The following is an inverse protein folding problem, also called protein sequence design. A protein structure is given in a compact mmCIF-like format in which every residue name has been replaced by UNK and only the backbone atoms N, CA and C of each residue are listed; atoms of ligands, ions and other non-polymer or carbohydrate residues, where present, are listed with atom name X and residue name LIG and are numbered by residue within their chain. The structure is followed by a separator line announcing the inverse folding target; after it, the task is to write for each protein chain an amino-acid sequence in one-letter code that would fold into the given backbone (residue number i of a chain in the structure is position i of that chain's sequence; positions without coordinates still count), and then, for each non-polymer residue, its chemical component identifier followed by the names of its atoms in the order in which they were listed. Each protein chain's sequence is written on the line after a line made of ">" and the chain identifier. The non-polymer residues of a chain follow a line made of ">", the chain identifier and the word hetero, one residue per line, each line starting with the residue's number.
data_IF_805963802767
#
_entry.id   IF_805963802767
#
_cell.length_a   1.000
_cell.length_b   1.000
_cell.length_c   1.000
_cell.angle_alpha   90.00
_cell.angle_beta   90.00
_cell.angle_gamma   90.00
#
_symmetry.space_group_name_H-M   'P 1'
#
loop_
_entity.id
_entity.type
_entity.pdbx_description
1 polymer ?
#
# COMPACT_ATOMS: atom_id res chain seq x y z
N UNK A 1 -19.41 3.57 -13.09
CA UNK A 1 -20.24 3.93 -11.71
C UNK A 1 -21.70 4.38 -12.84
N UNK A 2 -22.73 3.86 -12.08
CA UNK A 2 -23.84 4.24 -12.37
C UNK A 2 -24.57 4.83 -11.22
N UNK A 3 -25.28 5.79 -10.74
CA UNK A 3 -26.06 6.67 -9.48
C UNK A 3 -27.21 6.99 -9.90
N UNK A 4 -28.85 6.23 -9.24
CA UNK A 4 -29.27 6.20 -9.53
C UNK A 4 -30.27 6.30 -10.72
N UNK A 5 -29.50 5.22 -11.51
CA UNK A 5 -29.44 4.91 -12.58
C UNK A 5 -28.72 5.60 -14.17
N UNK A 6 -28.40 6.37 -13.85
CA UNK A 6 -27.30 7.62 -14.24
C UNK A 6 -25.94 7.40 -14.44
N UNK A 7 -25.14 6.88 -15.58
CA UNK A 7 -23.69 6.45 -15.76
C UNK A 7 -23.02 7.76 -15.46
N UNK A 8 -22.19 7.83 -14.59
CA UNK A 8 -21.27 8.72 -14.52
C UNK A 8 -19.75 8.31 -15.35
N UNK A 9 -19.49 9.35 -16.01
CA UNK A 9 -18.05 9.35 -16.81
C UNK A 9 -17.19 10.07 -16.26
N UNK A 10 -15.76 9.84 -16.40
CA UNK A 10 -14.65 10.94 -16.23
C UNK A 10 -14.75 11.88 -16.11
N UNK A 11 -15.80 12.36 -17.02
CA UNK A 11 -15.46 13.72 -17.30
C UNK A 11 -16.61 14.61 -16.52
N UNK A 12 -17.61 13.86 -15.40
CA UNK A 12 -18.17 14.06 -14.26
C UNK A 12 -17.64 14.03 -12.95
N UNK A 13 -15.99 13.66 -12.86
CA UNK A 13 -15.54 13.85 -11.56
C UNK A 13 -15.24 15.42 -11.29
N UNK A 14 -15.31 15.34 -10.13
CA UNK A 14 -15.03 16.79 -9.36
C UNK A 14 -13.59 17.08 -9.35
N UNK A 15 -12.87 16.00 -9.24
CA UNK A 15 -11.22 15.91 -9.22
C UNK A 15 -10.93 14.32 -9.83
N UNK A 16 -9.78 14.35 -9.90
CA UNK A 16 -8.79 13.17 -10.40
C UNK A 16 -7.55 13.62 -9.75
N UNK A 17 -6.80 12.37 -9.58
CA UNK A 17 -5.71 12.66 -8.72
C UNK A 17 -5.04 10.94 -9.09
N UNK A 18 -3.41 11.00 -8.70
CA UNK A 18 -2.84 9.74 -8.99
C UNK A 18 -2.38 8.97 -7.32
N UNK A 19 -3.31 9.89 -6.28
CA UNK A 19 -2.99 9.76 -4.82
C UNK A 19 -1.70 9.21 -4.62
N UNK A 20 -1.33 7.97 -3.95
CA UNK A 20 -0.12 7.54 -3.20
C UNK A 20 0.59 7.22 -4.59
N UNK A 21 0.42 7.27 -5.99
CA UNK A 21 1.54 7.36 -6.78
C UNK A 21 1.82 8.98 -8.02
N UNK A 22 1.10 9.78 -7.32
CA UNK A 22 1.90 11.15 -7.66
C UNK A 22 3.35 11.26 -7.52
N UNK A 23 3.89 11.91 -8.56
CA UNK A 23 5.17 11.63 -9.41
C UNK A 23 6.19 10.24 -9.73
N UNK A 24 4.90 9.30 -9.74
CA UNK A 24 5.20 8.10 -10.35
C UNK A 24 4.60 7.24 -11.97
N UNK A 25 4.13 9.17 -12.66
CA UNK A 25 3.28 8.81 -13.95
C UNK A 25 4.19 7.71 -15.20
N UNK A 26 5.11 7.67 -15.20
CA UNK A 26 5.73 6.93 -15.90
C UNK A 26 5.85 5.16 -15.55
N UNK A 27 5.50 5.13 -14.26
CA UNK A 27 5.61 3.50 -14.05
C UNK A 27 3.99 2.82 -14.01
N UNK A 28 3.13 4.15 -13.85
CA UNK A 28 1.63 3.79 -13.56
C UNK A 28 0.55 3.31 -14.70
N UNK A 29 0.93 3.52 -15.69
CA UNK A 29 0.51 3.59 -16.92
C UNK A 29 -0.30 4.07 -17.36
N UNK A 30 -0.38 5.77 -16.68
CA UNK A 30 -0.70 6.80 -17.03
C UNK A 30 -2.62 7.56 -16.77
N UNK A 31 -3.07 7.77 -17.51
CA UNK A 31 -4.82 8.16 -17.27
C UNK A 31 -6.02 7.04 -16.64
N UNK A 32 -5.27 5.84 -16.53
CA UNK A 32 -6.00 4.72 -16.46
C UNK A 32 -5.60 4.64 -14.68
N UNK A 33 -4.47 5.17 -14.19
CA UNK A 33 -4.28 4.77 -12.50
C UNK A 33 -4.93 5.76 -11.97
N UNK A 34 -5.81 6.80 -12.65
CA UNK A 34 -6.41 8.02 -11.68
C UNK A 34 -7.56 7.62 -10.55
N UNK A 35 -7.01 7.98 -9.62
CA UNK A 35 -8.54 8.17 -8.63
C UNK A 35 -9.72 9.05 -9.05
N UNK A 36 -10.57 8.72 -9.47
CA UNK A 36 -11.62 10.09 -9.76
C UNK A 36 -12.87 9.97 -8.64
N UNK A 37 -13.07 11.30 -8.33
CA UNK A 37 -14.09 11.97 -6.98
C UNK A 37 -15.07 12.41 -7.61
N UNK A 38 -16.42 12.06 -7.37
CA UNK A 38 -17.22 12.13 -7.88
C UNK A 38 -18.71 12.75 -7.01
N UNK A 39 -18.93 14.23 -6.76
CA UNK A 39 -19.61 14.77 -6.20
C UNK A 39 -21.13 14.81 -6.45
N UNK A 40 -22.26 14.40 -5.56
CA UNK A 40 -23.66 14.37 -6.58
C UNK A 40 -24.17 14.67 -4.81
N UNK A 41 -25.12 16.16 -4.93
CA UNK A 41 -25.75 16.89 -4.65
C UNK A 41 -27.50 16.38 -4.59
N UNK A 42 -28.35 17.08 -3.57
CA UNK A 42 -29.82 17.08 -4.24
C UNK A 42 -29.94 15.98 -3.78
N UNK A 43 -30.12 14.95 -3.34
CA UNK A 43 -30.04 13.93 -2.76
C UNK A 43 -30.81 14.03 -1.53
N UNK A 44 -32.18 13.72 -1.75
CA UNK A 44 -33.18 13.29 -0.04
C UNK A 44 -33.45 11.98 0.15
N UNK A 45 -32.80 10.88 -0.67
CA UNK A 45 -32.15 9.75 0.33
C UNK A 45 -31.17 9.42 -0.13
N UNK A 46 -30.84 7.78 0.75
CA UNK A 46 -29.21 7.65 -0.12
C UNK A 46 -29.70 6.95 -1.62
N UNK A 47 -28.54 7.18 -2.20
CA UNK A 47 -28.59 6.97 -3.86
C UNK A 47 -28.49 5.53 -3.92
N UNK A 48 -28.83 4.83 -4.80
CA UNK A 48 -28.59 3.33 -5.57
C UNK A 48 -27.14 3.70 -5.91
N UNK A 49 -26.30 3.09 -5.77
CA UNK A 49 -24.77 3.06 -6.64
C UNK A 49 -24.16 1.83 -6.69
N UNK A 50 -24.63 1.64 -8.20
CA UNK A 50 -23.48 0.14 -9.04
C UNK A 50 -22.27 1.03 -9.25
N UNK A 51 -21.20 -0.19 -9.12
CA UNK A 51 -19.79 -0.24 -10.04
C UNK A 51 -19.44 -1.61 -10.13
N UNK A 52 -18.91 -1.02 -11.38
CA UNK A 52 -17.76 -2.63 -12.14
C UNK A 52 -16.81 -1.95 -12.44
N UNK A 53 -15.49 -3.15 -12.03
CA UNK A 53 -14.14 -2.82 -12.25
C UNK A 53 -13.71 -2.90 -14.11
N UNK A 54 -12.42 -3.31 -13.82
CA UNK A 54 -12.02 -3.26 -15.18
C UNK A 54 -12.23 -4.61 -15.97
N UNK A 55 -12.31 -5.40 -14.89
CA UNK A 55 -12.96 -6.99 -15.46
C UNK A 55 -14.54 -7.60 -16.25
N UNK A 56 -15.38 -6.09 -15.53
CA UNK A 56 -16.61 -5.97 -15.82
C UNK A 56 -17.31 -6.78 -14.45
N UNK A 57 -16.59 -6.99 -13.80
CA UNK A 57 -16.81 -7.44 -12.18
C UNK A 57 -17.94 -6.56 -11.43
N UNK A 58 -18.96 -6.88 -10.52
CA UNK A 58 -19.54 -5.71 -9.62
C UNK A 58 -18.92 -5.88 -8.84
N UNK A 59 -18.68 -4.42 -8.14
CA UNK A 59 -17.60 -4.06 -6.83
C UNK A 59 -18.56 -3.39 -5.99
N UNK A 60 -18.50 -4.11 -4.65
CA UNK A 60 -18.99 -3.21 -3.60
C UNK A 60 -18.21 -2.20 -2.50
N UNK A 61 -19.16 -1.11 -2.57
CA UNK A 61 -18.33 -0.32 -2.12
C UNK A 61 -17.90 0.05 -0.57
N UNK A 62 -16.75 0.04 -0.53
CA UNK A 62 -16.36 0.66 1.01
C UNK A 62 -17.11 1.57 1.39
N UNK A 63 -17.80 1.70 2.89
CA UNK A 63 -18.42 2.76 3.00
C UNK A 63 -16.76 3.33 3.93
N UNK A 64 -16.62 4.80 3.62
CA UNK A 64 -15.48 5.03 4.43
C UNK A 64 -15.50 6.07 5.29
N UNK A 65 -16.93 7.17 5.01
CA UNK A 65 -17.32 8.00 6.37
C UNK A 65 -18.55 8.36 5.96
N UNK A 66 -19.51 8.24 6.30
CA UNK A 66 -20.87 9.23 6.42
C UNK A 66 -21.18 8.96 5.17
N UNK A 67 -21.46 9.57 4.23
CA UNK A 67 -21.98 9.82 2.62
C UNK A 67 -20.70 9.49 1.75
N UNK A 68 -19.69 9.11 2.19
CA UNK A 68 -18.25 8.79 1.37
C UNK A 68 -18.68 7.43 0.83
N UNK A 69 -18.31 6.97 -0.65
CA UNK A 69 -18.38 5.62 -1.09
C UNK A 69 -17.30 5.79 -1.81
N UNK A 70 -16.56 4.84 -1.67
CA UNK A 70 -15.56 4.55 -2.44
C UNK A 70 -15.25 3.01 -2.73
N UNK A 71 -15.20 2.87 -4.37
CA UNK A 71 -14.64 1.74 -5.28
C UNK A 71 -13.13 1.31 -5.11
N UNK A 72 -12.94 -0.09 -5.31
CA UNK A 72 -11.69 -0.31 -5.87
C UNK A 72 -12.08 -1.45 -6.56
N UNK A 73 -10.98 -1.86 -7.68
CA UNK A 73 -10.60 -2.78 -8.41
C UNK A 73 -9.69 -3.94 -7.47
N UNK A 74 -10.77 -4.85 -7.59
CA UNK A 74 -9.57 -6.21 -6.71
C UNK A 74 -9.15 -7.30 -7.82
N UNK A 75 -9.50 -7.37 -8.56
CA UNK A 75 -9.34 -8.19 -9.69
C UNK A 75 -9.45 -9.65 -9.30
N UNK A 76 -8.87 -10.56 -10.09
CA UNK A 76 -9.66 -11.58 -9.88
C UNK A 76 -8.72 -12.74 -8.68
N UNK A 77 -9.22 -13.68 -7.90
CA UNK A 77 -8.62 -14.39 -6.71
C UNK A 77 -6.98 -14.13 -6.88
N UNK A 78 -6.86 -15.56 -8.27
CA UNK A 78 -5.22 -15.19 -8.76
C UNK A 78 -4.58 -13.70 -8.59
N UNK A 79 -4.95 -12.75 -9.33
CA UNK A 79 -4.61 -11.66 -8.77
C UNK A 79 -4.19 -11.30 -7.31
N UNK A 80 -5.18 -10.91 -6.46
CA UNK A 80 -4.73 -10.87 -5.18
C UNK A 80 -3.80 -12.03 -4.77
N UNK A 81 -4.05 -13.29 -4.75
CA UNK A 81 -3.29 -14.10 -4.53
C UNK A 81 -1.23 -13.35 -4.87
N UNK A 82 -0.95 -13.20 -6.04
CA UNK A 82 -0.15 -12.32 -6.58
C UNK A 82 0.49 -11.18 -6.08
N UNK A 83 -0.49 -10.27 -5.82
CA UNK A 83 -0.46 -9.16 -4.66
C UNK A 83 0.03 -9.10 -3.29
N UNK A 84 -0.71 -9.94 -2.75
CA UNK A 84 -0.64 -10.67 -1.77
C UNK A 84 1.28 -11.47 -1.26
N UNK A 85 1.55 -12.26 -2.79
CA UNK A 85 2.85 -12.53 -2.36
C UNK A 85 4.16 -11.68 -2.86
N UNK A 86 3.54 -10.43 -3.11
CA UNK A 86 4.27 -9.57 -3.94
C UNK A 86 4.74 -8.90 -2.16
N UNK A 87 3.62 -8.41 -1.81
CA UNK A 87 3.21 -7.34 -0.59
C UNK A 87 4.38 -8.49 0.79
N UNK A 88 3.95 -9.61 0.77
CA UNK A 88 4.63 -10.20 1.85
C UNK A 88 6.15 -10.26 1.76
N UNK A 89 6.36 -10.55 0.35
CA UNK A 89 8.12 -10.54 0.00
C UNK A 89 8.89 -9.44 0.55
N UNK A 90 8.30 -8.01 0.23
CA UNK A 90 8.90 -6.63 0.41
C UNK A 90 8.61 -6.39 1.87
N UNK A 91 7.54 -6.41 2.81
CA UNK A 91 7.62 -6.27 4.16
C UNK A 91 8.50 -7.27 4.59
N UNK A 92 8.71 -8.60 4.62
CA UNK A 92 9.26 -9.16 4.58
C UNK A 92 10.90 -8.53 4.91
N UNK A 93 11.12 -8.43 3.67
CA UNK A 93 12.70 -7.70 3.41
C UNK A 93 12.85 -6.65 4.77
N UNK A 94 11.80 -5.93 4.66
CA UNK A 94 11.88 -4.54 5.24
C UNK A 94 11.92 -4.83 6.78
N UNK A 95 11.09 -5.79 7.57
CA UNK A 95 11.50 -6.21 8.68
C UNK A 95 12.77 -6.95 9.29
N UNK A 96 13.29 -8.01 8.36
CA UNK A 96 14.18 -8.32 8.52
C UNK A 96 15.86 -7.20 8.24
N UNK A 97 15.45 -6.39 7.46
CA UNK A 97 16.62 -5.13 7.39
C UNK A 97 16.52 -4.52 8.50
N UNK A 98 14.83 -3.69 9.22
CA UNK A 98 15.13 -3.19 10.53
C UNK A 98 15.61 -4.05 11.56
N UNK A 99 15.65 -5.30 11.72
CA UNK A 99 15.91 -6.02 12.74
C UNK A 99 17.54 -6.05 12.61
N UNK A 100 18.26 -5.96 11.35
CA UNK A 100 19.76 -6.27 11.32
C UNK A 100 20.18 -5.00 10.46
N UNK A 101 20.14 -4.12 10.12
CA UNK A 101 19.94 -2.89 9.88
C UNK A 101 22.04 -2.53 9.41
N UNK A 102 22.69 -3.21 9.97
CA UNK A 102 24.13 -2.87 9.76
C UNK A 102 24.45 -4.05 8.65
N UNK A 103 23.79 -5.34 8.19
CA UNK A 103 24.22 -6.08 7.70
C UNK A 103 23.67 -5.41 6.06
N UNK A 104 25.26 -5.11 5.25
CA UNK A 104 24.54 -4.53 3.70
C UNK A 104 24.22 -5.66 2.86
N UNK A 105 24.14 -6.77 3.37
CA UNK A 105 23.18 -8.17 2.37
C UNK A 105 21.60 -7.46 2.55
N UNK A 106 21.34 -7.38 3.87
CA UNK A 106 19.80 -7.16 4.33
C UNK A 106 19.33 -5.90 3.33
N UNK A 107 20.22 -4.82 3.86
CA UNK A 107 19.91 -3.59 2.99
C UNK A 107 19.86 -3.92 1.86
N UNK A 108 20.97 -4.38 1.13
CA UNK A 108 20.82 -4.81 -0.39
C UNK A 108 19.78 -5.46 -1.02
N UNK A 109 19.47 -6.47 -0.05
CA UNK A 109 18.25 -7.32 -0.27
C UNK A 109 16.74 -6.42 -0.38
N UNK A 110 16.92 -5.47 0.72
CA UNK A 110 15.49 -4.63 0.69
C UNK A 110 15.32 -4.03 -0.47
N UNK A 111 16.53 -2.74 -0.76
CA UNK A 111 16.46 -2.14 -1.97
C UNK A 111 16.20 -2.22 -3.45
N UNK A 112 16.38 -3.99 -3.47
CA UNK A 112 16.39 -4.55 -4.74
C UNK A 112 14.95 -4.61 -4.78
N UNK A 113 14.09 -4.26 -4.02
CA UNK A 113 12.35 -4.82 -3.85
C UNK A 113 11.70 -3.13 -3.88
N UNK A 114 12.47 -2.40 -3.97
CA UNK A 114 11.94 -0.73 -3.87
C UNK A 114 12.26 0.06 -5.12
N UNK A 115 11.16 1.03 -5.54
CA UNK A 115 11.19 1.20 -6.69
C UNK A 115 12.20 2.55 -6.65
N UNK A 116 13.79 2.35 -7.39
CA UNK A 116 14.52 3.43 -7.51
C UNK A 116 13.93 4.71 -8.23
N UNK A 117 14.56 5.70 -7.25
CA UNK A 117 14.52 7.27 -7.23
C UNK A 117 13.03 7.12 -6.75
N UNK A 118 12.13 6.33 -5.88
CA UNK A 118 11.03 6.67 -5.21
C UNK A 118 10.92 7.38 -3.61
N UNK A 119 10.38 8.06 -3.28
CA UNK A 119 10.85 8.19 -1.98
C UNK A 119 11.14 7.52 -0.71
N UNK A 120 10.71 6.02 -0.60
CA UNK A 120 10.61 5.27 -0.08
C UNK A 120 11.96 4.90 -0.53
N UNK A 121 12.76 4.88 -1.54
CA UNK A 121 14.03 4.50 -2.16
C UNK A 121 14.97 5.27 -1.20
N UNK A 122 14.75 6.86 -1.44
CA UNK A 122 15.68 7.87 -0.64
C UNK A 122 16.02 7.70 1.05
N UNK A 123 14.35 7.42 1.30
CA UNK A 123 14.05 7.17 2.96
C UNK A 123 15.01 5.92 2.95
N UNK A 124 15.14 4.66 3.06
CA UNK A 124 15.42 3.62 3.32
C UNK A 124 17.69 3.64 3.05
N UNK A 125 17.72 4.47 1.78
CA UNK A 125 19.32 4.94 1.71
C UNK A 125 19.59 5.71 2.96
N UNK A 126 18.56 6.65 3.29
CA UNK A 126 19.17 7.91 4.41
C UNK A 126 19.67 7.21 6.31
N UNK A 127 18.29 6.43 6.14
CA UNK A 127 18.11 5.37 7.18
C UNK A 127 19.35 4.78 7.67
N UNK A 128 19.78 4.15 6.78
CA UNK A 128 21.09 3.26 7.00
C UNK A 128 21.77 3.80 7.84
N UNK A 129 21.94 5.23 7.67
CA UNK A 129 23.59 6.04 8.07
C UNK A 129 22.83 6.30 9.59
N UNK A 130 21.75 6.02 9.52
CA UNK A 130 20.95 6.59 11.30
C UNK A 130 20.90 5.34 11.78
N UNK A 131 20.47 4.02 11.48
CA UNK A 131 20.25 2.68 12.38
C UNK A 131 21.54 2.06 12.99
N UNK A 132 22.48 2.68 12.76
CA UNK A 132 23.89 1.95 13.41
C UNK A 132 23.66 1.50 14.98
N UNK A 133 22.99 2.07 15.76
CA UNK A 133 22.86 2.03 16.95
C UNK A 133 21.73 0.32 17.79
N UNK A 134 21.64 -0.45 17.13
CA UNK A 134 20.70 -1.47 17.29
C UNK A 134 21.14 -3.09 16.69
N UNK A 135 21.90 -3.59 17.46
CA UNK A 135 22.39 -4.90 16.93
C UNK A 135 21.41 -6.04 17.16
N UNK A 136 21.22 -7.16 16.67
CA UNK A 136 20.72 -8.15 16.98
C UNK A 136 19.45 -8.15 17.49
N UNK A 137 18.43 -7.44 17.05
CA UNK A 137 16.72 -7.46 17.11
C UNK A 137 16.15 -8.71 16.53
N UNK A 138 15.69 -9.69 17.77
CA UNK A 138 14.98 -11.05 17.50
C UNK A 138 13.41 -10.10 17.25
N UNK A 139 12.46 -10.63 16.27
CA UNK A 139 11.32 -10.12 16.04
C UNK A 139 10.45 -11.39 15.87
N UNK A 140 9.32 -11.45 17.08
CA UNK A 140 8.25 -12.38 17.07
C UNK A 140 6.73 -11.70 16.54
N UNK A 141 6.36 -12.02 15.38
CA UNK A 141 4.67 -11.64 15.22
C UNK A 141 3.79 -12.53 16.28
N UNK A 142 3.11 -11.39 16.86
CA UNK A 142 2.39 -11.67 17.37
C UNK A 142 0.71 -11.97 16.46
N UNK A 143 0.42 -10.80 15.61
CA UNK A 143 -0.36 -10.93 14.24
C UNK A 143 0.31 -10.10 12.99
N UNK A 144 0.10 -10.50 12.12
CA UNK A 144 0.51 -10.17 10.56
C UNK A 144 -0.35 -10.64 9.57
N UNK A 145 -1.10 -9.36 9.20
CA UNK A 145 -2.30 -9.35 8.45
C UNK A 145 -2.19 -8.34 7.15
N UNK A 146 -2.05 -8.80 6.05
CA UNK A 146 -2.48 -8.40 4.47
C UNK A 146 -3.87 -8.23 4.14
N UNK A 147 -4.21 -6.82 3.91
CA UNK A 147 -5.76 -6.53 4.13
C UNK A 147 -5.79 -5.16 2.76
N UNK A 148 -7.13 -5.13 2.11
CA UNK A 148 -7.56 -4.25 1.54
C UNK A 148 -6.55 -4.02 -0.05
N UNK A 149 -6.35 -4.80 -0.41
CA UNK A 149 -6.33 -5.19 -1.95
C UNK A 149 -6.76 -4.18 -2.98
N UNK A 150 -5.71 -3.36 -3.61
CA UNK A 150 -6.81 -2.63 -4.68
C UNK A 150 -5.68 -2.31 -5.53
N UNK A 151 -6.09 -3.12 -6.84
CA UNK A 151 -5.73 -2.70 -8.36
C UNK A 151 -6.27 -1.31 -8.74
N UNK A 152 -5.29 -0.91 -8.76
CA UNK A 152 -5.63 0.43 -9.57
C UNK A 152 -5.56 0.20 -11.07
N UNK A 153 -4.27 -0.04 -11.42
CA UNK A 153 -4.18 -1.03 -13.03
C UNK A 153 -3.01 -2.03 -12.95
N UNK A 154 -2.76 -2.41 -14.80
CA UNK A 154 -2.12 -3.71 -14.89
C UNK A 154 -0.79 -3.65 -13.99
N UNK A 155 -0.85 -2.34 -14.00
CA UNK A 155 1.03 -1.53 -13.28
C UNK A 155 0.86 -1.06 -12.12
N UNK A 156 -0.47 -1.04 -11.13
CA UNK A 156 0.11 -0.56 -9.99
C UNK A 156 -0.94 -1.12 -8.98
N UNK A 157 -0.49 -1.17 -8.02
CA UNK A 157 -1.88 -1.50 -6.69
C UNK A 157 -1.23 -0.99 -5.23
N UNK A 158 -2.53 -1.22 -4.18
CA UNK A 158 -2.14 -0.41 -2.88
C UNK A 158 -2.49 -1.58 -1.65
N UNK A 159 -1.81 -1.71 -0.82
CA UNK A 159 -2.55 -2.62 0.20
C UNK A 159 -2.41 -2.16 1.68
N UNK A 160 -2.92 -2.94 2.66
CA UNK A 160 -2.73 -2.84 4.13
C UNK A 160 -1.75 -3.68 4.44
N UNK A 161 -0.78 -3.50 5.22
CA UNK A 161 -0.61 -4.46 6.05
C UNK A 161 -0.39 -4.13 7.65
N UNK A 162 -1.16 -5.19 8.42
CA UNK A 162 -1.30 -4.56 9.93
C UNK A 162 -0.33 -5.94 10.88
N UNK A 163 0.38 -5.43 11.82
CA UNK A 163 1.27 -6.06 12.29
C UNK A 163 1.37 -5.63 13.62
N UNK A 164 1.59 -6.61 15.06
CA UNK A 164 2.06 -6.73 16.35
C UNK A 164 3.52 -7.40 16.45
N UNK A 165 4.11 -7.04 16.95
CA UNK A 165 5.10 -7.66 16.75
C UNK A 165 6.23 -7.56 18.50
N UNK A 166 6.82 -8.87 19.09
CA UNK A 166 7.48 -8.61 20.22
C UNK A 166 8.96 -8.13 19.58
N UNK A 167 9.16 -7.24 19.72
CA UNK A 167 11.08 -7.10 19.72
C UNK A 167 11.95 -6.77 20.58
N UNK A 168 13.06 -7.51 20.64
CA UNK A 168 13.80 -7.75 21.80
C UNK A 168 15.22 -7.67 20.97
N UNK A 169 15.67 -6.17 21.57
CA UNK A 169 16.94 -5.67 21.06
C UNK A 169 17.91 -5.61 22.14
N UNK A 170 19.66 -5.78 21.51
CA UNK A 170 20.70 -5.69 22.70
C UNK A 170 21.84 -4.17 22.08
N UNK A 171 21.49 -3.53 23.07
CA UNK A 171 22.84 -2.60 22.79
C UNK A 171 23.97 -3.23 23.82
N UNK A 172 24.90 -2.26 23.78
CA UNK A 172 26.53 -2.63 24.74
C UNK A 172 26.37 -2.79 26.56
N UNK A 173 25.05 -2.21 26.75
CA UNK A 173 24.88 -1.93 28.20
C UNK A 173 23.39 -2.84 28.84
N UNK A 174 22.35 -3.47 27.85
CA UNK A 174 21.40 -4.20 28.55
C UNK A 174 20.75 -4.59 26.94
N UNK A 175 20.01 -5.61 27.73
CA UNK A 175 18.78 -6.56 26.71
C UNK A 175 17.61 -5.89 26.93
N UNK A 176 16.71 -5.31 25.87
CA UNK A 176 15.30 -4.47 26.12
C UNK A 176 13.96 -5.52 25.31
N UNK A 177 13.32 -4.99 25.77
CA UNK A 177 12.06 -5.52 24.95
C UNK A 177 10.63 -4.26 24.49
N UNK A 178 10.34 -4.47 23.57
CA UNK A 178 9.04 -3.66 23.27
C UNK A 178 8.00 -4.01 22.66
N UNK A 179 6.91 -3.87 22.44
CA UNK A 179 6.06 -3.95 21.69
C UNK A 179 5.82 -2.89 20.26
N UNK A 180 5.64 -3.56 19.04
CA UNK A 180 5.68 -2.98 17.86
C UNK A 180 4.02 -3.11 17.84
N UNK A 181 3.14 -1.91 17.08
CA UNK A 181 1.85 -1.92 16.54
C UNK A 181 2.18 -1.07 15.43
N UNK A 182 1.50 -1.92 14.26
CA UNK A 182 1.92 -0.71 13.62
C UNK A 182 0.65 -0.77 12.05
N UNK A 183 0.30 0.10 11.42
CA UNK A 183 -0.47 -0.15 10.26
C UNK A 183 -0.08 0.39 9.17
N UNK A 184 0.64 -0.02 7.67
CA UNK A 184 1.16 0.96 6.85
C UNK A 184 0.29 0.39 5.44
N UNK A 185 -0.15 1.45 4.61
CA UNK A 185 -0.11 1.09 3.37
C UNK A 185 1.24 1.89 2.48
N UNK A 186 1.14 0.09 1.60
CA UNK A 186 1.87 -0.32 0.98
C UNK A 186 1.23 0.33 -0.47
N UNK A 187 2.54 0.84 -1.51
CA UNK A 187 2.28 0.78 -2.67
C UNK A 187 2.92 0.16 -3.42
N UNK A 188 2.54 -0.09 -4.81
CA UNK A 188 3.38 -0.83 -6.16
C UNK A 188 3.15 -0.54 -7.44
N UNK A 189 4.43 -0.79 -7.61
CA UNK A 189 4.43 -0.72 -9.32
C UNK A 189 5.27 -2.10 -9.87
N UNK A 190 4.80 -2.09 -10.88
CA UNK A 190 5.16 -2.92 -11.98
C UNK A 190 6.10 -2.20 -13.21
N UNK A 191 7.75 -2.63 -13.26
CA UNK A 191 8.47 -2.52 -14.05
C UNK A 191 8.65 -3.45 -14.78
N UNK A 192 9.17 -3.50 -16.04
CA UNK A 192 10.09 -4.45 -16.22
C UNK A 192 9.26 -6.27 -16.19
N UNK A 193 8.32 -6.02 -15.72
CA UNK A 193 7.70 -7.45 -15.25
C UNK A 193 8.17 -7.40 -13.81
N UNK A 194 9.02 -6.36 -13.00
CA UNK A 194 8.46 -6.99 -11.83
C UNK A 194 8.59 -5.46 -10.78
N UNK A 195 7.47 -6.34 -9.84
CA UNK A 195 6.91 -5.22 -8.89
C UNK A 195 7.47 -4.84 -7.78
N UNK A 196 8.15 -4.07 -7.61
CA UNK A 196 8.53 -3.26 -6.93
C UNK A 196 7.80 -1.85 -5.63
N UNK A 197 8.14 -1.74 -4.61
CA UNK A 197 7.44 -1.03 -3.59
C UNK A 197 7.77 0.51 -3.82
N UNK A 198 6.44 1.21 -4.38
CA UNK A 198 7.19 2.84 -4.61
C UNK A 198 6.94 3.67 -3.30
N UNK A 199 6.28 3.23 -2.20
CA UNK A 199 5.46 3.64 -1.33
C UNK A 199 5.47 2.66 0.19
N UNK A 200 5.52 3.34 1.32
CA UNK A 200 5.07 3.29 2.59
C UNK A 200 4.62 3.82 3.32
N UNK A 201 3.86 3.93 3.32
CA UNK A 201 2.96 5.31 4.50
C UNK A 201 2.56 4.46 6.07
N UNK A 202 3.04 5.55 7.40
CA UNK A 202 2.06 5.10 8.37
C UNK A 202 0.29 5.62 8.48
N UNK A 203 -0.44 4.73 8.41
CA UNK A 203 -2.13 4.66 8.96
C UNK A 203 -1.86 4.90 10.00
N UNK A 204 -2.06 6.20 10.48
CA UNK A 204 -2.80 7.16 11.86
C UNK A 204 -4.00 6.27 12.38
N UNK A 205 -4.21 5.91 13.38
CA UNK A 205 -5.29 5.49 13.95
C UNK A 205 -6.18 4.84 13.57
N UNK A 206 -5.24 3.35 13.82
CA UNK A 206 -5.21 1.71 13.15
C UNK A 206 -5.82 0.79 14.81
#
# INVERSE_FOLDING_TARGET
>A
MIVNGVELSKRDAVSSTLGVFEGLELYTGGADCLTNTYRIEGLYLTPAVTAVDLDGMEVTPVATSGSSLTFFHRGEPETEAQMRSVAESFFSAYMDYSAHAFEYTRFSNLLSRILPQSDLYQYVQRSQEAMYWASGTQTEYTDLRYENFHRISDYCFVCTVIYSADMTAKNWYEQYSYKLENAYELSFVSTNGRWLAAGMNVITGA
#
